data_IF_752558423498
#
_entry.id   IF_752558423498
#
_cell.length_a   1.000
_cell.length_b   1.000
_cell.length_c   1.000
_cell.angle_alpha   90.00
_cell.angle_beta   90.00
_cell.angle_gamma   90.00
#
_symmetry.space_group_name_H-M   'P 1'
#
loop_
_entity.id
_entity.type
_entity.pdbx_description
1 polymer ?
#
# COMPACT_ATOMS: atom_id res chain seq x y z
N UNK A 1 -18.63 -3.27 -20.56
CA UNK A 1 -17.09 -3.95 -20.35
C UNK A 1 -16.94 -4.09 -19.00
N UNK A 2 -16.85 -5.74 -19.49
CA UNK A 2 -16.40 -5.86 -17.61
C UNK A 2 -15.07 -5.99 -16.62
N UNK A 3 -15.58 -5.38 -15.59
CA UNK A 3 -14.06 -5.24 -14.91
C UNK A 3 -13.72 -6.76 -14.34
N UNK A 4 -12.71 -7.30 -14.83
CA UNK A 4 -12.19 -8.48 -14.60
C UNK A 4 -10.83 -8.35 -13.96
N UNK A 5 -11.12 -9.61 -12.96
CA UNK A 5 -9.90 -10.07 -12.05
C UNK A 5 -9.95 -11.61 -12.45
N UNK A 6 -8.82 -12.39 -13.18
CA UNK A 6 -8.67 -13.66 -13.44
C UNK A 6 -7.80 -13.99 -11.89
N UNK A 7 -8.31 -15.29 -11.34
CA UNK A 7 -7.55 -16.03 -10.86
C UNK A 7 -7.48 -17.43 -11.20
N UNK A 8 -6.52 -18.34 -10.97
CA UNK A 8 -6.20 -19.31 -11.69
C UNK A 8 -5.66 -20.08 -10.77
N UNK A 9 -6.09 -21.57 -11.13
CA UNK A 9 -5.57 -22.55 -9.97
C UNK A 9 -6.57 -22.70 -8.60
N UNK A 10 -5.97 -23.10 -7.87
CA UNK A 10 -7.08 -23.28 -6.28
C UNK A 10 -7.77 -21.97 -6.27
N UNK A 11 -7.43 -20.92 -6.29
CA UNK A 11 -8.11 -19.48 -6.39
C UNK A 11 -9.15 -19.16 -6.88
N UNK A 12 -9.48 -20.09 -7.89
CA UNK A 12 -10.91 -20.13 -8.16
C UNK A 12 -11.96 -20.72 -7.55
N UNK A 13 -11.81 -21.57 -7.04
CA UNK A 13 -12.62 -22.02 -5.63
C UNK A 13 -13.29 -20.93 -4.85
N UNK A 14 -14.51 -20.96 -4.75
CA UNK A 14 -15.42 -20.37 -4.30
C UNK A 14 -15.18 -19.67 -2.50
N UNK A 15 -15.17 -20.22 -1.82
CA UNK A 15 -14.14 -20.04 -0.30
C UNK A 15 -12.81 -19.44 -0.82
N UNK A 16 -11.18 -19.95 -1.56
CA UNK A 16 -10.81 -19.11 -1.66
C UNK A 16 -11.03 -17.12 -2.48
N UNK A 17 -12.07 -17.47 -3.00
CA UNK A 17 -12.70 -15.85 -3.60
C UNK A 17 -13.60 -15.41 -2.04
N UNK A 18 -14.15 -15.91 -1.69
CA UNK A 18 -14.81 -15.44 -0.56
C UNK A 18 -13.77 -14.81 0.60
N UNK A 19 -12.87 -16.00 0.83
CA UNK A 19 -11.90 -15.42 1.49
C UNK A 19 -11.21 -14.05 1.34
N UNK A 20 -10.58 -13.98 -0.14
CA UNK A 20 -9.51 -12.83 -0.89
C UNK A 20 -10.47 -11.63 -0.28
N UNK A 21 -12.32 -11.60 -0.87
CA UNK A 21 -13.04 -10.48 -0.80
C UNK A 21 -13.05 -10.02 0.63
N UNK A 22 -13.13 -10.64 1.82
CA UNK A 22 -13.09 -10.16 3.07
C UNK A 22 -11.59 -9.50 3.22
N UNK A 23 -10.39 -10.41 3.42
CA UNK A 23 -9.58 -9.95 3.64
C UNK A 23 -8.92 -8.22 2.78
N UNK A 24 -10.22 -8.48 1.59
CA UNK A 24 -9.73 -6.68 0.97
C UNK A 24 -10.51 -6.16 1.88
N UNK A 25 -11.92 -6.33 2.10
CA UNK A 25 -12.60 -5.35 3.47
C UNK A 25 -11.60 -5.34 4.25
N UNK A 26 -11.19 -5.50 4.89
CA UNK A 26 -10.09 -5.56 6.19
C UNK A 26 -9.24 -4.64 5.75
N UNK A 27 -8.48 -4.87 4.21
CA UNK A 27 -7.53 -3.51 4.26
C UNK A 27 -8.13 -2.27 3.90
N UNK A 28 -9.51 -2.34 2.84
CA UNK A 28 -10.18 -1.12 2.96
C UNK A 28 -10.38 -0.63 4.77
N UNK A 29 -10.68 -1.28 5.20
CA UNK A 29 -11.16 -0.71 6.50
C UNK A 29 -10.56 -0.19 7.36
N UNK A 30 -9.23 -0.59 7.39
CA UNK A 30 -8.22 -0.38 8.02
C UNK A 30 -7.35 1.21 7.73
N UNK A 31 -7.42 1.25 6.10
CA UNK A 31 -6.92 2.02 5.34
C UNK A 31 -7.74 3.25 6.06
N UNK A 32 -9.41 3.24 5.98
CA UNK A 32 -10.07 4.25 6.78
C UNK A 32 -9.50 4.81 8.03
N UNK A 33 -9.06 3.84 9.09
CA UNK A 33 -8.92 4.13 10.17
C UNK A 33 -7.31 4.58 10.85
N UNK A 34 -6.09 4.63 9.81
CA UNK A 34 -4.95 5.17 10.16
C UNK A 34 -4.90 6.59 10.04
N UNK A 35 -4.35 7.17 11.08
CA UNK A 35 -4.48 8.63 11.18
C UNK A 35 -3.06 8.65 11.63
N UNK A 36 -2.40 9.56 10.72
CA UNK A 36 -0.92 10.06 11.14
C UNK A 36 -0.21 10.52 10.31
N UNK A 37 0.63 11.53 11.10
CA UNK A 37 1.90 12.63 10.60
C UNK A 37 2.54 12.04 9.29
N UNK A 38 2.59 12.58 8.23
CA UNK A 38 3.27 12.45 7.14
C UNK A 38 4.58 13.46 7.45
N UNK A 39 6.33 12.92 7.43
CA UNK A 39 7.51 13.71 7.82
C UNK A 39 7.68 14.97 6.82
N UNK A 40 6.84 15.21 5.70
CA UNK A 40 7.24 16.03 4.42
C UNK A 40 8.82 16.47 4.57
N UNK A 41 9.41 15.44 4.35
CA UNK A 41 10.79 15.63 3.55
C UNK A 41 11.78 15.34 4.93
N UNK A 42 11.36 15.20 6.59
CA UNK A 42 12.08 14.89 7.06
C UNK A 42 12.43 13.37 7.49
N UNK A 43 13.03 12.90 8.72
CA UNK A 43 13.40 11.34 8.73
C UNK A 43 11.64 10.86 9.15
N UNK A 44 11.60 9.61 8.90
CA UNK A 44 10.71 9.23 9.75
C UNK A 44 10.98 8.54 11.08
N UNK A 45 9.94 9.11 11.57
CA UNK A 45 9.79 8.97 13.14
C UNK A 45 9.01 7.64 13.48
N UNK A 46 9.42 6.45 14.45
CA UNK A 46 8.98 5.79 15.13
C UNK A 46 8.30 5.28 16.30
N UNK A 47 7.41 5.10 17.17
CA UNK A 47 7.90 4.69 18.37
C UNK A 47 8.24 3.64 18.84
N UNK A 48 9.14 4.33 19.72
CA UNK A 48 11.01 4.00 20.19
C UNK A 48 10.35 2.44 21.38
N UNK A 49 9.03 2.40 21.32
CA UNK A 49 8.74 1.03 22.22
C UNK A 49 8.97 -0.38 21.42
N UNK A 50 8.37 -0.11 20.25
CA UNK A 50 8.48 -1.50 19.48
C UNK A 50 9.39 -1.16 18.44
N UNK A 51 9.90 -0.34 17.44
CA UNK A 51 11.08 0.15 16.59
C UNK A 51 11.79 0.79 16.96
N UNK A 52 13.08 0.29 16.05
CA UNK A 52 14.46 0.84 16.19
C UNK A 52 14.83 1.43 14.83
N UNK A 53 14.60 2.60 14.52
CA UNK A 53 14.79 2.88 12.91
C UNK A 53 13.60 1.75 11.75
N UNK A 54 12.86 1.73 12.15
CA UNK A 54 11.76 1.02 11.09
C UNK A 54 12.19 -0.52 11.11
N UNK A 55 12.93 -1.18 12.26
CA UNK A 55 13.41 -2.32 12.44
C UNK A 55 12.52 -2.92 13.62
N UNK A 56 11.82 -3.79 13.88
CA UNK A 56 11.19 -4.50 14.89
C UNK A 56 12.16 -4.63 16.04
N UNK A 57 11.63 -4.83 16.69
CA UNK A 57 12.94 -4.93 18.20
C UNK A 57 12.94 -6.23 18.47
N UNK A 58 13.55 -6.83 18.60
CA UNK A 58 14.01 -8.63 18.92
C UNK A 58 12.83 -9.10 20.38
N UNK A 59 12.29 -8.43 20.69
CA UNK A 59 11.62 -8.85 22.06
C UNK A 59 10.16 -8.33 21.50
N UNK A 60 10.08 -7.70 21.00
CA UNK A 60 8.68 -6.90 20.47
C UNK A 60 7.74 -8.09 19.54
N UNK A 61 6.42 -7.89 19.77
CA UNK A 61 5.40 -8.02 19.26
C UNK A 61 5.23 -7.57 18.12
N UNK A 62 4.86 -8.30 17.14
CA UNK A 62 4.63 -7.76 15.82
C UNK A 62 3.41 -7.30 15.68
N UNK A 63 1.96 -8.08 16.49
CA UNK A 63 0.70 -7.78 16.32
C UNK A 63 0.53 -6.46 17.18
N UNK A 64 1.52 -6.06 18.91
CA UNK A 64 1.25 -4.98 19.27
C UNK A 64 1.95 -4.06 18.67
N UNK A 65 3.04 -4.33 17.75
CA UNK A 65 3.67 -3.14 17.40
C UNK A 65 2.51 -2.39 16.20
N UNK A 66 1.64 -3.51 15.07
CA UNK A 66 0.98 -3.14 14.56
C UNK A 66 -0.09 -2.13 15.09
N UNK A 67 -0.54 -2.67 16.13
CA UNK A 67 -1.70 -1.80 16.34
C UNK A 67 -1.57 -0.90 17.08
N UNK A 68 -0.25 -0.69 17.44
CA UNK A 68 0.13 0.46 17.76
C UNK A 68 0.07 1.67 16.93
N UNK A 69 0.01 1.65 15.91
CA UNK A 69 -0.14 2.54 14.49
C UNK A 69 -1.23 2.87 14.61
N UNK A 70 -2.30 2.37 15.25
CA UNK A 70 -3.58 2.63 15.22
C UNK A 70 -3.72 3.50 16.52
N UNK A 71 -3.49 2.69 17.56
CA UNK A 71 -3.80 3.48 18.98
C UNK A 71 -3.22 4.67 19.25
N UNK A 72 -1.62 4.88 18.78
CA UNK A 72 -0.81 5.80 19.26
C UNK A 72 -0.26 6.68 17.52
N UNK A 73 -1.28 7.05 16.59
CA UNK A 73 -0.76 7.58 16.00
C UNK A 73 0.15 8.69 15.33
N UNK A 74 0.18 9.67 16.76
CA UNK A 74 1.03 11.14 17.01
C UNK A 74 2.44 10.41 17.75
N UNK A 75 2.41 9.39 17.93
CA UNK A 75 4.03 8.58 17.88
C UNK A 75 4.45 8.36 16.79
N UNK A 76 4.28 8.49 15.68
CA UNK A 76 4.82 8.00 14.37
C UNK A 76 4.77 9.14 13.41
N UNK A 77 5.66 9.08 12.59
CA UNK A 77 5.55 9.91 11.30
C UNK A 77 6.24 9.29 9.78
N UNK A 78 5.71 9.11 9.22
CA UNK A 78 5.75 7.92 8.58
C UNK A 78 5.56 8.03 6.72
N UNK A 79 5.87 7.75 5.95
CA UNK A 79 5.44 7.41 4.16
C UNK A 79 4.66 6.67 4.23
N UNK A 80 4.07 7.27 2.72
CA UNK A 80 2.87 6.77 2.57
C UNK A 80 2.62 5.12 1.71
N UNK A 81 4.49 4.86 1.56
CA UNK A 81 4.73 3.80 1.46
C UNK A 81 4.55 2.45 2.55
N UNK A 82 5.33 2.96 3.89
CA UNK A 82 5.10 2.20 5.21
C UNK A 82 3.74 1.81 5.45
N UNK A 83 2.77 2.73 5.03
CA UNK A 83 1.56 3.08 5.79
C UNK A 83 0.88 2.48 5.28
N UNK A 84 1.26 2.13 3.68
CA UNK A 84 0.37 1.33 2.79
C UNK A 84 0.70 -0.62 2.96
N UNK A 85 1.95 -1.04 3.50
CA UNK A 85 2.51 -1.99 4.01
C UNK A 85 1.44 -2.25 5.64
N UNK A 86 1.47 -0.87 5.97
CA UNK A 86 0.92 -1.20 7.80
C UNK A 86 -0.84 -2.00 7.50
N UNK A 87 -1.14 -1.33 6.50
CA UNK A 87 -3.08 -1.29 6.48
C UNK A 87 -3.05 -2.92 5.73
N UNK A 88 -2.33 -2.82 4.50
CA UNK A 88 -1.93 -4.30 4.34
C UNK A 88 -1.85 -5.63 5.14
N UNK A 89 -0.85 -6.00 6.06
CA UNK A 89 -0.58 -6.46 7.14
C UNK A 89 -1.27 -6.40 8.30
N UNK A 90 -1.98 -5.42 8.95
CA UNK A 90 -2.79 -4.98 9.76
C UNK A 90 -4.40 -6.08 8.82
N UNK A 91 -4.71 -5.38 7.82
CA UNK A 91 -6.02 -5.97 7.19
C UNK A 91 -6.09 -7.71 6.99
N UNK A 92 -4.49 -8.12 7.06
CA UNK A 92 -4.28 -10.02 6.96
C UNK A 92 -4.68 -10.09 8.21
N UNK A 93 -4.07 -9.80 9.07
CA UNK A 93 -3.29 -10.41 10.49
C UNK A 93 -5.27 -10.44 11.08
N UNK A 94 -5.76 -8.98 11.04
CA UNK A 94 -7.40 -8.90 11.44
C UNK A 94 -8.31 -9.68 10.84
N UNK A 95 -8.20 -9.94 9.93
CA UNK A 95 -9.18 -11.29 8.85
C UNK A 95 -8.66 -12.67 9.70
N UNK A 96 -7.35 -13.22 9.54
CA UNK A 96 -7.01 -14.33 10.45
C UNK A 96 -7.87 -14.58 11.86
N UNK A 97 -7.77 -13.42 12.83
CA UNK A 97 -8.03 -13.92 13.91
C UNK A 97 -9.03 -13.38 14.18
N UNK A 98 -9.79 -12.37 13.70
CA UNK A 98 -11.51 -11.86 14.27
C UNK A 98 -12.32 -12.93 13.39
N UNK A 99 -11.81 -13.00 12.09
CA UNK A 99 -13.35 -13.00 10.90
C UNK A 99 -13.30 -14.39 10.59
N UNK A 100 -11.88 -14.98 10.44
CA UNK A 100 -11.65 -16.75 10.09
C UNK A 100 -10.99 -17.46 11.66
N UNK A 101 -10.88 -16.82 12.58
CA UNK A 101 -10.48 -17.62 14.11
C UNK A 101 -9.46 -18.37 13.52
N UNK A 102 -8.45 -18.49 12.77
CA UNK A 102 -7.50 -19.38 12.53
C UNK A 102 -6.34 -18.70 13.10
N UNK A 103 -6.09 -18.28 14.38
CA UNK A 103 -4.56 -17.77 14.91
C UNK A 103 -3.62 -18.56 14.79
N UNK A 104 -2.99 -19.88 13.94
CA UNK A 104 -2.40 -20.45 13.62
C UNK A 104 -1.85 -19.83 12.35
N UNK A 105 -2.58 -19.58 11.50
CA UNK A 105 -1.98 -19.22 10.37
C UNK A 105 -1.71 -17.52 10.82
N UNK A 106 -2.27 -16.79 11.15
CA UNK A 106 -2.12 -14.78 11.60
C UNK A 106 -0.77 -15.86 12.39
N UNK A 107 0.18 -16.20 13.09
CA UNK A 107 1.23 -16.71 14.01
C UNK A 107 2.06 -17.32 12.65
N UNK A 108 1.92 -18.03 11.62
CA UNK A 108 2.69 -18.38 10.76
C UNK A 108 3.03 -16.95 9.42
N UNK A 109 2.15 -16.11 9.60
CA UNK A 109 2.44 -14.45 8.69
C UNK A 109 3.04 -13.88 9.39
N UNK A 110 3.18 -13.57 10.83
CA UNK A 110 3.88 -12.83 11.42
C UNK A 110 5.45 -13.44 11.65
N UNK A 111 5.34 -14.50 11.36
CA UNK A 111 6.99 -15.58 11.70
C UNK A 111 7.46 -15.52 10.12
N UNK A 112 6.40 -15.46 8.96
CA UNK A 112 7.23 -15.02 7.94
C UNK A 112 7.71 -13.47 8.19
N UNK A 113 6.76 -12.86 8.29
CA UNK A 113 7.18 -11.10 7.86
C UNK A 113 8.26 -10.67 8.89
N UNK A 114 8.56 -11.51 10.17
CA UNK A 114 9.37 -11.37 10.93
C UNK A 114 10.72 -11.36 10.41
N UNK A 115 10.83 -13.11 9.07
CA UNK A 115 12.15 -13.23 8.94
C UNK A 115 12.70 -12.56 7.85
N UNK A 116 11.95 -11.35 7.32
CA UNK A 116 12.38 -10.66 6.55
C UNK A 116 13.18 -9.51 7.58
N UNK A 117 14.40 -9.06 7.36
CA UNK A 117 14.77 -8.32 8.14
C UNK A 117 14.58 -6.92 8.42
N UNK A 118 13.35 -6.14 6.97
CA UNK A 118 13.21 -5.36 6.95
C UNK A 118 11.20 -5.03 6.57
N UNK A 119 10.67 -5.24 7.66
CA UNK A 119 9.15 -5.62 7.57
C UNK A 119 8.66 -4.36 6.60
N UNK A 120 8.43 -3.16 7.36
CA UNK A 120 8.56 -1.96 7.64
C UNK A 120 8.95 -1.28 5.97
N UNK A 121 10.07 -1.20 6.02
CA UNK A 121 11.12 0.01 5.30
C UNK A 121 11.57 -0.91 4.62
N UNK A 122 12.38 -0.69 3.66
CA UNK A 122 13.23 -0.56 2.26
C UNK A 122 12.54 -1.37 1.68
N UNK A 123 13.02 -1.18 0.26
CA UNK A 123 13.12 -1.35 -1.45
C UNK A 123 11.87 -1.29 -1.96
N UNK A 124 11.96 -0.96 -3.52
CA UNK A 124 11.49 -1.02 -4.26
C UNK A 124 10.05 -1.56 -4.25
N UNK A 125 8.71 -0.90 -4.82
CA UNK A 125 7.80 -1.90 -4.51
C UNK A 125 7.35 -3.35 -5.34
N UNK A 126 8.65 -3.44 -6.37
CA UNK A 126 8.23 -4.99 -7.57
C UNK A 126 9.37 -5.93 -6.40
N UNK A 127 10.11 -5.58 -5.61
CA UNK A 127 11.12 -6.49 -4.65
C UNK A 127 10.76 -6.46 -3.79
N UNK A 128 10.03 -6.15 -3.04
CA UNK A 128 9.39 -5.66 -1.57
C UNK A 128 8.74 -6.57 -0.97
N UNK A 129 7.66 -7.36 -1.39
CA UNK A 129 6.92 -8.03 -0.52
C UNK A 129 6.50 -9.80 -1.72
N UNK A 130 8.15 -9.62 -2.08
CA UNK A 130 8.79 -11.23 -2.57
C UNK A 130 9.38 -11.85 -1.54
N UNK A 131 9.59 -11.57 -0.69
CA UNK A 131 10.24 -12.12 0.75
C UNK A 131 11.26 -12.81 0.05
N UNK A 132 12.57 -11.98 0.10
CA UNK A 132 13.40 -12.39 -0.97
C UNK A 132 14.73 -12.98 -0.12
N UNK A 133 14.59 -13.20 1.11
CA UNK A 133 15.54 -13.95 1.68
C UNK A 133 14.90 -15.27 2.02
N UNK A 134 14.80 -16.73 0.35
CA UNK A 134 14.09 -17.55 1.16
C UNK A 134 15.25 -18.26 2.19
N UNK A 135 13.90 -18.43 3.36
CA UNK A 135 14.89 -19.01 4.70
C UNK A 135 14.94 -20.75 4.43
N UNK A 136 14.05 -21.04 3.33
CA UNK A 136 14.14 -22.23 2.54
C UNK A 136 13.13 -22.51 1.90
N UNK A 137 13.55 -22.92 0.27
CA UNK A 137 12.99 -22.75 -0.92
C UNK A 137 11.68 -24.20 -0.44
N UNK A 138 11.53 -24.89 0.36
CA UNK A 138 10.15 -25.56 0.31
C UNK A 138 9.46 -24.90 1.44
N UNK A 139 10.12 -24.37 2.67
CA UNK A 139 8.92 -23.52 3.12
C UNK A 139 8.50 -22.04 2.48
N UNK A 140 9.57 -21.51 1.74
CA UNK A 140 8.77 -20.61 0.67
C UNK A 140 7.69 -20.78 0.03
N UNK A 141 8.08 -22.32 -0.68
CA UNK A 141 6.51 -22.57 -1.73
C UNK A 141 5.64 -22.93 -0.94
N UNK A 142 5.50 -23.06 0.11
CA UNK A 142 4.50 -23.65 1.05
C UNK A 142 3.97 -22.57 1.67
N UNK A 143 4.16 -21.50 1.70
CA UNK A 143 4.05 -20.00 2.74
C UNK A 143 3.81 -19.12 1.82
N UNK A 144 3.84 -19.33 0.69
CA UNK A 144 3.64 -18.30 -0.60
C UNK A 144 4.39 -16.87 -0.19
N UNK A 145 3.99 -16.10 -0.93
CA UNK A 145 4.26 -14.84 -0.85
C UNK A 145 2.51 -13.96 -0.46
N UNK A 146 3.31 -12.99 0.52
CA UNK A 146 2.36 -11.93 1.30
C UNK A 146 1.68 -11.25 -0.09
N UNK A 147 2.29 -10.42 -1.09
CA UNK A 147 1.49 -9.92 -2.31
C UNK A 147 2.14 -10.20 -3.64
N UNK A 148 0.86 -10.42 -4.65
CA UNK A 148 1.33 -10.83 -5.81
C UNK A 148 1.43 -8.92 -6.47
N UNK A 149 2.39 -8.98 -7.51
CA UNK A 149 2.36 -7.64 -8.48
C UNK A 149 1.68 -8.12 -9.82
N UNK A 150 0.56 -7.50 -10.31
CA UNK A 150 0.40 -7.60 -11.79
C UNK A 150 0.62 -6.35 -12.79
N UNK A 151 0.93 -5.94 -13.56
CA UNK A 151 1.70 -5.19 -14.65
C UNK A 151 0.14 -5.03 -15.18
N UNK A 152 0.61 -3.70 -16.29
CA UNK A 152 -0.47 -3.28 -17.16
C UNK A 152 -2.19 -3.58 -16.65
N UNK A 153 -2.45 -3.03 -15.65
CA UNK A 153 -3.76 -3.49 -15.05
C UNK A 153 -4.45 -1.56 -15.16
N UNK A 154 -5.60 -2.27 -16.21
CA UNK A 154 -6.05 -0.64 -16.68
C UNK A 154 -7.15 -0.39 -15.30
N UNK A 155 -7.13 1.00 -15.38
CA UNK A 155 -7.28 1.88 -13.52
C UNK A 155 -8.99 1.35 -13.55
N UNK A 156 -9.92 0.96 -14.30
CA UNK A 156 -11.05 0.74 -14.37
C UNK A 156 -10.89 -1.08 -13.73
N UNK A 157 -9.71 -1.93 -13.84
CA UNK A 157 -9.97 -2.94 -13.30
C UNK A 157 -9.65 -2.67 -11.72
N UNK A 158 -9.22 -1.90 -11.56
CA UNK A 158 -8.94 -1.97 -9.68
C UNK A 158 -9.82 -2.02 -9.06
N UNK A 159 -9.85 -2.76 -7.92
CA UNK A 159 -10.47 -3.18 -7.27
C UNK A 159 -10.29 -3.05 -5.90
N UNK A 160 -11.02 -2.14 -4.57
CA UNK A 160 -11.03 -1.91 -3.42
C UNK A 160 -10.39 -3.13 -2.24
N UNK A 161 -9.06 -2.70 -2.20
CA UNK A 161 -7.30 -3.15 -1.61
C UNK A 161 -6.76 -3.55 -2.69
N UNK A 162 -6.24 -3.10 -3.55
CA UNK A 162 -5.67 -2.80 -4.41
C UNK A 162 -4.56 -1.71 -3.84
N UNK A 163 -3.26 -2.20 -3.75
CA UNK A 163 -1.93 -1.56 -3.94
C UNK A 163 -1.38 -0.67 -4.85
N UNK A 164 -1.98 0.75 -5.37
CA UNK A 164 -1.41 1.54 -6.71
C UNK A 164 -0.27 2.18 -6.36
N UNK A 165 0.55 2.99 -6.87
CA UNK A 165 1.64 3.77 -7.13
C UNK A 165 1.43 5.14 -8.57
N UNK A 166 1.51 6.22 -7.85
CA UNK A 166 1.44 7.62 -8.46
C UNK A 166 2.93 7.98 -8.63
N UNK A 167 3.22 8.00 -9.79
CA UNK A 167 5.15 7.96 -9.93
C UNK A 167 4.87 9.82 -10.41
N UNK A 168 5.75 10.58 -9.38
CA UNK A 168 6.45 11.87 -10.13
C UNK A 168 7.07 11.48 -11.24
N UNK A 169 7.04 11.97 -12.63
CA UNK A 169 7.91 11.47 -13.58
C UNK A 169 8.74 13.12 -14.01
N UNK A 170 8.78 14.02 -13.33
CA UNK A 170 9.50 15.13 -13.45
C UNK A 170 10.75 15.26 -12.33
N UNK A 171 11.61 14.74 -13.17
CA UNK A 171 12.92 14.93 -12.63
C UNK A 171 13.30 15.75 -10.95
N UNK A 172 13.50 17.31 -11.64
CA UNK A 172 13.20 18.26 -10.15
C UNK A 172 12.63 18.12 -9.30
N UNK A 173 11.26 17.97 -9.46
CA UNK A 173 10.01 17.92 -8.37
C UNK A 173 10.61 16.56 -7.60
N UNK A 174 10.49 15.47 -8.15
CA UNK A 174 10.98 14.01 -7.48
C UNK A 174 12.10 13.96 -6.47
N UNK A 175 13.30 14.71 -7.21
CA UNK A 175 14.27 14.52 -5.72
C UNK A 175 14.29 15.18 -4.68
N UNK A 176 12.93 15.97 -4.41
CA UNK A 176 12.63 16.05 -3.33
C UNK A 176 12.21 14.80 -2.49
N UNK A 177 12.19 14.76 -1.08
CA UNK A 177 12.35 13.59 -0.26
C UNK A 177 10.43 13.35 -0.13
N UNK A 178 9.87 12.22 -0.25
CA UNK A 178 8.67 12.30 -0.44
C UNK A 178 8.05 12.87 -0.86
N UNK A 179 8.35 13.21 -2.32
CA UNK A 179 7.68 13.77 -3.67
C UNK A 179 7.63 13.07 -5.28
N UNK A 180 8.38 11.68 -4.75
CA UNK A 180 8.46 10.68 -5.31
C UNK A 180 7.40 10.59 -6.76
N UNK A 181 6.21 10.48 -5.90
CA UNK A 181 5.34 9.49 -5.76
C UNK A 181 4.85 9.14 -4.96
N UNK A 182 3.57 8.86 -4.91
CA UNK A 182 2.36 8.40 -4.01
C UNK A 182 2.15 7.08 -4.01
N UNK A 183 1.96 6.29 -2.80
CA UNK A 183 1.30 4.86 -2.54
C UNK A 183 0.43 5.18 -2.24
N UNK A 184 -0.67 4.34 -2.42
CA UNK A 184 -2.37 4.45 -2.16
C UNK A 184 -3.07 3.14 -2.03
N UNK A 185 -3.97 3.04 -1.51
CA UNK A 185 -5.02 1.58 -1.30
C UNK A 185 -5.98 2.49 -2.44
N UNK A 186 -6.54 1.45 -2.82
CA UNK A 186 -8.01 1.97 -4.04
C UNK A 186 -8.71 1.66 -3.28
N UNK A 187 -10.03 2.60 -2.90
CA UNK A 187 -10.94 1.92 -2.26
C UNK A 187 -12.14 1.80 -2.78
N UNK A 188 -12.32 1.75 -4.11
CA UNK A 188 -13.63 1.92 -4.91
C UNK A 188 -13.81 3.13 -5.22
N UNK A 189 -14.69 3.31 -6.23
CA UNK A 189 -15.35 4.33 -6.95
C UNK A 189 -14.62 5.24 -7.37
N UNK A 190 -12.89 5.23 -8.14
CA UNK A 190 -12.02 5.76 -8.84
C UNK A 190 -11.16 7.12 -7.62
N UNK A 191 -11.86 5.97 -6.07
CA UNK A 191 -11.11 7.21 -4.87
C UNK A 191 -9.87 6.03 -4.64
N UNK A 192 -9.01 7.12 -4.08
CA UNK A 192 -7.70 6.36 -3.23
C UNK A 192 -7.55 7.35 -1.57
N UNK A 193 -6.55 5.85 -1.26
CA UNK A 193 -6.46 6.60 0.29
C UNK A 193 -4.73 6.70 0.23
N UNK A 194 -4.41 7.76 0.08
CA UNK A 194 -2.73 8.07 0.34
C UNK A 194 -2.42 8.26 1.27
N UNK A 195 -2.88 8.65 2.31
CA UNK A 195 -2.22 8.67 4.21
C UNK A 195 -1.18 10.06 3.57
N UNK A 196 -2.28 10.84 3.58
CA UNK A 196 -1.60 12.13 3.79
C UNK A 196 -1.98 13.16 4.95
N UNK A 197 -1.71 14.22 5.29
CA UNK A 197 -1.85 14.58 6.73
C UNK A 197 -3.16 15.94 7.15
N UNK A 198 -3.87 15.78 5.51
CA UNK A 198 -4.99 16.57 5.42
C UNK A 198 -6.54 16.33 6.50
N UNK A 199 -6.48 14.99 7.10
CA UNK A 199 -7.28 14.19 7.69
C UNK A 199 -8.32 13.90 6.58
N UNK A 200 -8.00 13.98 5.54
CA UNK A 200 -9.24 13.94 4.39
C UNK A 200 -8.61 12.52 3.29
N UNK A 201 -8.40 11.70 3.84
CA UNK A 201 -7.18 10.70 3.13
C UNK A 201 -7.91 9.92 1.65
N UNK A 202 -9.39 10.13 1.15
CA UNK A 202 -9.32 10.07 0.04
C UNK A 202 -9.23 10.91 -1.07
N UNK A 203 -8.77 10.52 -2.33
CA UNK A 203 -8.69 11.28 -3.17
C UNK A 203 -9.13 10.38 -4.29
N UNK A 204 -9.75 11.60 -5.13
CA UNK A 204 -10.54 10.93 -6.17
C UNK A 204 -8.97 10.90 -7.52
N UNK A 205 -9.58 10.09 -8.36
CA UNK A 205 -8.33 9.41 -9.06
C UNK A 205 -7.57 11.05 -9.85
N UNK A 206 -8.61 12.00 -10.35
CA UNK A 206 -8.42 13.11 -10.73
C UNK A 206 -7.75 14.20 -9.75
N UNK A 207 -8.17 14.00 -9.07
CA UNK A 207 -7.29 14.88 -7.89
C UNK A 207 -6.04 14.44 -7.15
N UNK A 208 -5.85 12.89 -7.71
CA UNK A 208 -4.13 12.63 -7.35
C UNK A 208 -3.40 13.01 -8.74
N UNK A 209 -3.57 12.71 -9.93
CA UNK A 209 -3.53 13.05 -11.31
C UNK A 209 -2.49 15.07 -10.69
N UNK A 210 -4.25 15.61 -10.43
CA UNK A 210 -3.90 17.32 -10.22
C UNK A 210 -2.84 17.36 -9.48
N UNK A 211 -2.94 17.07 -7.80
CA UNK A 211 -1.86 16.69 -6.92
C UNK A 211 -0.30 16.45 -7.06
N UNK A 212 -0.30 15.45 -8.01
CA UNK A 212 1.37 15.41 -8.37
C UNK A 212 1.92 16.28 -9.38
N UNK A 213 1.02 16.69 -10.36
CA UNK A 213 1.54 17.48 -11.58
C UNK A 213 1.62 18.82 -10.57
N UNK A 214 1.09 19.17 -9.85
CA UNK A 214 1.04 20.40 -8.86
C UNK A 214 2.27 20.25 -8.12
N UNK A 215 3.15 19.23 -7.49
CA UNK A 215 5.02 19.31 -7.41
C UNK A 215 5.79 19.74 -8.41
N UNK A 216 5.55 19.37 -9.47
CA UNK A 216 6.66 20.32 -11.21
C UNK A 216 6.31 21.92 -10.93
N UNK A 217 5.02 22.00 -10.37
CA UNK A 217 5.16 23.63 -10.09
C UNK A 217 5.55 23.97 -8.66
N UNK A 218 6.49 23.19 -7.64
CA UNK A 218 6.93 23.73 -6.79
C UNK A 218 5.73 24.00 -5.60
N UNK A 219 4.41 23.14 -5.77
CA UNK A 219 3.46 22.76 -5.24
C UNK A 219 3.57 21.92 -3.91
N UNK A 220 4.41 21.59 -3.16
CA UNK A 220 5.26 20.95 -2.15
C UNK A 220 3.94 20.93 -1.24
N UNK A 221 2.50 20.79 -1.43
CA UNK A 221 1.68 20.70 -0.67
C UNK A 221 0.68 19.50 -0.53
N UNK A 222 0.75 18.28 0.39
CA UNK A 222 -0.26 17.30 0.55
C UNK A 222 -1.30 17.63 1.03
N UNK A 223 -1.73 19.15 1.42
CA UNK A 223 -3.10 19.81 2.28
C UNK A 223 -3.30 20.12 0.77
N UNK A 224 -4.78 19.92 0.06
CA UNK A 224 -5.61 20.51 -0.86
C UNK A 224 -5.52 21.90 -0.71
N UNK A 225 -4.45 22.51 -0.59
CA UNK A 225 -4.38 24.04 -1.23
C UNK A 225 -4.45 24.71 -2.54
N UNK A 226 -6.15 24.54 -2.68
CA UNK A 226 -6.81 24.30 -4.59
C UNK A 226 -6.23 26.00 -5.03
N UNK A 227 -6.26 26.90 -4.12
CA UNK A 227 -5.76 28.13 -4.13
C UNK A 227 -4.43 28.32 -4.93
N UNK A 228 -3.18 27.75 -5.35
CA UNK A 228 -1.79 27.38 -4.93
C UNK A 228 -2.20 26.39 -6.22
N UNK A 229 -2.86 25.52 -6.44
CA UNK A 229 -2.73 24.57 -7.86
C UNK A 229 -3.19 25.07 -8.96
N UNK A 230 -2.23 24.78 -9.92
CA UNK A 230 -2.53 24.97 -11.31
C UNK A 230 -3.84 23.48 -11.67
N UNK A 231 -5.26 24.24 -11.97
CA UNK A 231 -6.65 23.16 -12.88
C UNK A 231 -5.97 22.63 -14.06
N UNK A 232 -6.15 21.67 -13.94
CA UNK A 232 -5.62 20.57 -15.14
C UNK A 232 -7.26 20.50 -16.00
N UNK A 233 -6.92 21.07 -17.46
CA UNK A 233 -7.85 20.19 -18.28
C UNK A 233 -8.68 19.07 -18.60
N UNK A 234 -9.40 18.60 -18.74
CA UNK A 234 -9.70 16.98 -19.12
C UNK A 234 -8.58 16.58 -20.34
N UNK A 235 -8.22 17.00 -20.65
CA UNK A 235 -7.50 16.48 -22.08
C UNK A 235 -6.10 16.57 -20.86
N UNK A 236 -5.37 17.53 -20.29
CA UNK A 236 -4.58 17.38 -19.49
C UNK A 236 -4.60 15.84 -18.42
N UNK A 237 -5.80 15.90 -17.76
CA UNK A 237 -6.03 14.85 -16.83
C UNK A 237 -6.22 13.45 -17.25
N UNK A 238 -6.40 13.66 -18.69
CA UNK A 238 -6.23 12.57 -19.35
C UNK A 238 -5.02 11.81 -19.72
N UNK A 239 -4.41 13.16 -20.05
CA UNK A 239 -2.87 12.28 -20.40
C UNK A 239 -2.27 12.22 -19.16
N UNK A 240 -2.25 12.99 -18.37
CA UNK A 240 -1.21 12.66 -17.30
C UNK A 240 -1.95 11.42 -16.26
N UNK A 241 -2.87 10.81 -16.54
CA UNK A 241 -3.21 9.34 -16.29
C UNK A 241 -3.34 8.48 -16.49
N UNK A 242 -1.80 8.65 -18.14
CA UNK A 242 -1.49 7.67 -18.88
C UNK A 242 -0.12 6.83 -17.71
N UNK A 243 0.13 6.18 -18.32
CA UNK A 243 1.13 5.10 -17.17
C UNK A 243 2.82 6.59 -17.91
N UNK A 244 3.71 6.09 -17.49
CA UNK A 244 5.13 6.86 -16.90
C UNK A 244 5.83 7.29 -18.99
N UNK A 245 5.47 5.68 -19.25
CA UNK A 245 6.04 5.17 -20.71
C UNK A 245 5.22 6.08 -21.65
N UNK A 246 3.77 6.75 -21.96
CA UNK A 246 2.96 7.50 -22.39
C UNK A 246 3.01 8.65 -21.40
N UNK A 247 3.96 8.93 -20.37
CA UNK A 247 3.81 10.45 -19.97
C UNK A 247 3.35 10.76 -19.12
N UNK A 248 2.45 10.32 -18.36
CA UNK A 248 1.58 10.10 -17.53
C UNK A 248 2.34 9.22 -16.12
N UNK A 249 1.52 9.85 -15.29
CA UNK A 249 2.21 9.40 -13.59
C UNK A 249 1.62 8.19 -12.86
N UNK A 250 0.78 7.30 -13.46
CA UNK A 250 -0.15 6.18 -12.76
C UNK A 250 0.86 4.95 -13.57
N UNK A 251 1.63 4.30 -12.56
CA UNK A 251 2.04 2.92 -12.71
C UNK A 251 0.86 2.04 -12.68
N UNK A 252 0.57 1.59 -14.11
CA UNK A 252 -0.65 0.36 -14.23
C UNK A 252 0.05 -1.12 -13.87
N UNK A 253 0.00 -0.69 -12.53
CA UNK A 253 0.46 -1.96 -11.29
C UNK A 253 -0.85 -2.10 -10.45
N UNK A 254 -1.09 -2.66 -9.90
CA UNK A 254 -1.64 -3.32 -8.51
C UNK A 254 -0.61 -4.53 -8.01
N UNK A 255 -0.96 -4.46 -6.30
CA UNK A 255 -0.32 -5.62 -5.54
C UNK A 255 -1.89 -5.98 -5.30
N UNK A 256 -1.68 -7.29 -5.49
CA UNK A 256 -2.82 -8.10 -4.54
C UNK A 256 -2.32 -9.10 -3.12
N UNK A 257 -3.30 -8.77 -2.95
CA UNK A 257 -2.76 -9.74 -1.44
C UNK A 257 -3.00 -11.29 -1.62
N UNK A 258 -1.96 -11.69 -1.16
CA UNK A 258 -1.28 -13.45 -1.63
C UNK A 258 -1.55 -13.86 -0.58
N UNK A 259 -2.46 -14.73 -0.36
CA UNK A 259 -2.75 -15.28 0.63
C UNK A 259 -2.19 -16.94 0.25
N UNK A 260 -1.16 -17.81 1.40
CA UNK A 260 -1.22 -18.98 1.52
C UNK A 260 -2.21 -19.83 1.12
N UNK A 261 -2.37 -19.98 -0.46
CA UNK A 261 -2.94 -20.52 -1.32
C UNK A 261 -3.60 -20.50 -2.30
N UNK A 262 -3.73 -19.38 -2.65
CA UNK A 262 -3.18 -18.74 -4.20
C UNK A 262 -2.07 -18.69 -4.33
N UNK A 263 -2.07 -19.58 -5.61
CA UNK A 263 -0.68 -19.88 -6.43
C UNK A 263 0.29 -20.05 -5.90
N UNK A 264 0.82 -20.69 -4.77
CA UNK A 264 2.61 -20.95 -4.43
C UNK A 264 2.77 -20.94 -6.24
N UNK A 265 3.98 -20.06 -6.22
CA UNK A 265 4.87 -19.53 -7.07
C UNK A 265 5.14 -20.10 -9.22
#
# INVERSE_FOLDING_TARGET
EGRETIFKGDACHIDALKEHIQIRQMIVAWSEHLHWSFPDGESAQWNQRYWDQGNLKPKASLDEAMRDFFINPDKCSLGCYTATKIVIIQGILDYFRRVKKDDAMADAIIKRLKSDDDVLVGIEPGAMWSFQKPINLDEQKRLGKLLKIQTQVAPMNFIPGDWVYFVNTDKDSSEKDGYEGSNSIYMGRASFDDFYNDNEHHYLYNEKIQNIYNWRNGVFSRSRHFQRMQILSAEQLHQFGLSPEEGGFLVKNRAIPYFFGFEPF
#
